data_IF_447587440644
#
_entry.id   IF_447587440644
#
_cell.length_a   1.000
_cell.length_b   1.000
_cell.length_c   1.000
_cell.angle_alpha   90.00
_cell.angle_beta   90.00
_cell.angle_gamma   90.00
#
_symmetry.space_group_name_H-M   'P 1'
#
loop_
_entity.id
_entity.type
_entity.pdbx_description
1 polymer ?
#
# COMPACT_ATOMS: atom_id res chain seq x y z
N UNK A 1 -6.55 16.69 -7.86
CA UNK A 1 -6.09 16.87 -6.15
C UNK A 1 -5.43 15.76 -5.49
N UNK A 2 -5.28 14.65 -5.84
CA UNK A 2 -4.59 13.64 -5.56
C UNK A 2 -2.69 12.94 -5.60
N UNK A 3 -2.12 13.94 -4.78
CA UNK A 3 -0.85 13.61 -4.72
C UNK A 3 -0.03 12.26 -4.25
N UNK A 4 1.15 11.97 -4.74
CA UNK A 4 1.13 10.56 -3.71
C UNK A 4 3.06 10.82 -3.68
N UNK A 5 3.63 10.61 -3.01
CA UNK A 5 4.74 10.63 -1.91
C UNK A 5 5.25 9.36 -1.83
N UNK A 6 6.87 8.76 -2.26
CA UNK A 6 7.25 8.19 -1.32
C UNK A 6 7.75 8.20 -0.13
N UNK A 7 7.64 7.76 0.57
CA UNK A 7 7.85 8.03 2.37
C UNK A 7 9.18 8.26 2.90
N UNK A 8 10.06 7.83 1.27
CA UNK A 8 11.11 7.93 2.09
C UNK A 8 12.18 6.74 2.48
N UNK A 9 11.54 5.50 2.88
CA UNK A 9 11.75 4.62 3.51
C UNK A 9 10.52 3.28 2.35
N UNK A 10 9.72 2.38 3.14
CA UNK A 10 8.94 1.72 2.32
C UNK A 10 7.87 1.49 2.25
N UNK A 11 7.26 2.61 1.79
CA UNK A 11 5.81 2.86 1.44
C UNK A 11 5.58 4.19 0.82
N UNK A 12 4.55 4.28 0.64
CA UNK A 12 4.03 5.70 0.22
C UNK A 12 3.05 6.55 1.18
N UNK A 13 2.94 7.67 0.44
CA UNK A 13 1.63 8.53 1.74
C UNK A 13 1.07 9.41 0.66
N UNK A 14 -0.24 9.20 0.25
CA UNK A 14 -1.15 9.76 -0.53
C UNK A 14 -2.40 10.85 -0.07
N UNK A 15 -1.85 12.09 -0.82
CA UNK A 15 -2.57 13.22 0.44
C UNK A 15 -3.57 13.79 -0.78
N UNK A 16 -5.18 13.82 -0.08
CA UNK A 16 -6.21 14.29 -0.83
C UNK A 16 -6.36 15.80 -0.38
N UNK A 17 -6.30 16.71 -1.37
CA UNK A 17 -6.20 18.25 -0.92
C UNK A 17 -7.22 18.93 -1.85
N UNK A 18 -7.65 19.97 -1.00
CA UNK A 18 -8.21 20.91 -1.85
C UNK A 18 -9.76 20.49 -2.30
N UNK A 19 -10.44 19.57 -1.30
CA UNK A 19 -11.73 18.75 -1.17
C UNK A 19 -12.56 18.27 -0.09
N UNK A 20 -13.41 18.47 0.18
CA UNK A 20 -14.78 18.71 1.59
C UNK A 20 -14.25 17.28 2.27
N UNK A 21 -13.49 16.72 1.49
CA UNK A 21 -12.72 15.41 2.49
C UNK A 21 -11.33 15.83 3.43
N UNK A 22 -11.05 17.51 3.76
CA UNK A 22 -10.34 17.69 4.18
C UNK A 22 -10.80 18.28 5.86
N UNK A 23 -11.74 18.30 5.53
CA UNK A 23 -13.30 18.83 7.09
C UNK A 23 -14.10 17.96 7.78
N UNK A 24 -13.73 16.48 7.24
CA UNK A 24 -14.36 15.58 7.65
C UNK A 24 -13.66 15.18 9.07
N UNK A 25 -14.88 14.85 10.11
CA UNK A 25 -14.12 14.45 11.60
C UNK A 25 -13.47 13.00 11.51
N UNK A 26 -12.39 12.83 12.30
CA UNK A 26 -11.92 11.36 12.83
C UNK A 26 -12.99 10.08 13.00
N UNK A 27 -13.95 10.48 13.18
CA UNK A 27 -15.34 8.99 12.84
C UNK A 27 -15.26 8.79 10.76
N UNK A 28 -15.94 10.08 11.01
CA UNK A 28 -15.84 9.88 9.24
C UNK A 28 -14.76 9.58 8.39
N UNK A 29 -13.79 10.02 9.09
CA UNK A 29 -12.37 9.60 8.32
C UNK A 29 -12.43 7.90 8.66
N UNK A 30 -12.23 7.41 9.51
CA UNK A 30 -12.74 5.75 10.27
C UNK A 30 -13.31 5.40 8.50
N UNK A 31 -14.82 5.43 8.45
CA UNK A 31 -15.59 5.08 7.64
C UNK A 31 -14.73 4.98 6.15
N UNK A 32 -14.60 6.27 5.94
CA UNK A 32 -13.69 6.60 5.18
C UNK A 32 -12.63 4.92 4.51
N UNK A 33 -11.43 4.87 5.54
CA UNK A 33 -10.83 4.01 5.74
C UNK A 33 -11.12 3.06 5.48
N UNK A 34 -12.05 2.50 6.32
CA UNK A 34 -13.24 1.07 6.33
C UNK A 34 -13.43 1.07 5.01
N UNK A 35 -14.01 2.10 3.73
CA UNK A 35 -14.51 2.17 2.82
C UNK A 35 -13.45 1.82 1.69
N UNK A 36 -12.09 1.85 2.03
CA UNK A 36 -11.21 1.89 1.15
C UNK A 36 -10.38 0.26 1.59
N UNK A 37 -10.74 -0.05 2.35
CA UNK A 37 -9.92 -1.15 2.91
C UNK A 37 -11.01 -2.23 2.86
N UNK A 38 -11.84 -2.08 2.13
CA UNK A 38 -12.92 -2.39 1.86
C UNK A 38 -13.95 -3.58 2.68
N UNK A 39 -13.68 -2.97 4.14
CA UNK A 39 -14.22 -3.25 5.53
C UNK A 39 -15.91 -3.08 5.73
N UNK A 40 -16.36 -3.95 7.09
CA UNK A 40 -17.55 -3.67 7.54
C UNK A 40 -18.82 -3.85 6.34
N UNK A 41 -18.03 -4.81 5.20
CA UNK A 41 -18.90 -5.14 4.33
C UNK A 41 -20.46 -5.78 4.42
N UNK A 42 -21.67 -5.39 3.98
CA UNK A 42 -22.75 -6.34 4.09
C UNK A 42 -23.60 -6.61 3.31
N UNK A 43 -24.01 -8.19 3.18
CA UNK A 43 -24.38 -9.24 2.13
C UNK A 43 -24.98 -8.37 0.76
N UNK A 44 -26.33 -7.87 1.70
CA UNK A 44 -27.12 -7.43 1.28
C UNK A 44 -26.81 -6.07 0.03
N UNK A 45 -25.64 -5.44 0.41
CA UNK A 45 -24.89 -4.37 -0.65
C UNK A 45 -24.70 -5.55 -1.98
N UNK A 46 -24.69 -6.75 -1.69
CA UNK A 46 -23.74 -7.54 -2.77
C UNK A 46 -24.68 -8.36 -3.43
N UNK A 47 -25.95 -8.38 -2.39
CA UNK A 47 -27.09 -8.94 -3.75
C UNK A 47 -27.44 -10.11 -2.55
N UNK A 48 -26.84 -10.32 -1.51
CA UNK A 48 -27.31 -11.23 -0.73
C UNK A 48 -28.35 -11.00 0.15
N UNK A 49 -29.34 -11.54 -0.27
CA UNK A 49 -30.51 -10.87 1.02
C UNK A 49 -30.89 -12.27 1.74
N UNK A 50 -30.88 -11.62 3.31
CA UNK A 50 -31.17 -13.03 4.30
C UNK A 50 -32.38 -13.79 4.11
N UNK A 51 -33.62 -13.45 3.17
CA UNK A 51 -34.63 -14.04 2.86
C UNK A 51 -34.74 -14.17 1.53
N UNK A 52 -34.99 -15.10 0.73
CA UNK A 52 -35.32 -15.24 -0.83
C UNK A 52 -34.59 -14.42 -1.50
N UNK A 53 -33.17 -15.05 -1.50
CA UNK A 53 -31.84 -14.50 -2.41
C UNK A 53 -32.28 -14.36 -3.87
N UNK A 54 -32.08 -13.26 -4.45
CA UNK A 54 -32.01 -13.11 -5.88
C UNK A 54 -31.35 -12.89 -6.99
N UNK A 55 -30.65 -14.36 -7.89
CA UNK A 55 -29.58 -13.80 -9.04
C UNK A 55 -29.56 -12.69 -9.45
N UNK A 56 -30.36 -11.87 -9.74
CA UNK A 56 -29.98 -10.24 -10.40
C UNK A 56 -30.01 -9.63 -9.39
N UNK A 57 -29.62 -9.74 -8.11
CA UNK A 57 -29.09 -8.87 -7.22
C UNK A 57 -27.92 -8.67 -6.99
N UNK A 58 -27.29 -9.74 -7.82
CA UNK A 58 -25.88 -9.77 -7.84
C UNK A 58 -24.95 -9.10 -8.51
N UNK A 59 -23.97 -8.50 -8.23
CA UNK A 59 -23.41 -7.02 -9.04
C UNK A 59 -22.44 -7.72 -10.42
N UNK A 60 -22.46 -7.18 -11.49
CA UNK A 60 -22.16 -7.18 -12.91
C UNK A 60 -20.78 -6.93 -12.75
N UNK A 61 -20.18 -7.33 -13.74
CA UNK A 61 -18.45 -7.09 -14.19
C UNK A 61 -18.54 -5.40 -14.40
N UNK A 62 -19.14 -5.08 -15.10
CA UNK A 62 -19.19 -3.93 -15.19
C UNK A 62 -19.75 -2.38 -14.09
N UNK A 63 -20.09 -2.97 -13.30
CA UNK A 63 -20.68 -1.84 -12.03
C UNK A 63 -19.46 -1.17 -12.10
N UNK A 64 -19.62 -0.05 -11.66
CA UNK A 64 -18.57 1.38 -11.01
C UNK A 64 -18.15 0.38 -8.99
N UNK A 65 -17.00 1.02 -8.76
CA UNK A 65 -16.64 0.78 -7.08
C UNK A 65 -16.52 -0.87 -7.10
N UNK A 66 -17.11 -0.91 -5.69
CA UNK A 66 -16.60 -2.06 -4.98
C UNK A 66 -17.47 -3.41 -5.18
N UNK A 67 -18.83 -3.12 -5.98
CA UNK A 67 -19.30 -4.05 -6.71
C UNK A 67 -18.89 -5.18 -7.88
N UNK A 68 -18.39 -3.81 -8.63
CA UNK A 68 -17.64 -4.63 -10.18
C UNK A 68 -16.23 -4.96 -9.32
N UNK A 69 -15.77 -4.95 -8.48
CA UNK A 69 -14.04 -4.99 -8.09
C UNK A 69 -14.56 -6.17 -7.59
N UNK A 70 -15.44 -6.24 -6.39
CA UNK A 70 -16.05 -7.74 -6.20
C UNK A 70 -16.75 -8.75 -7.22
N UNK A 71 -16.87 -8.44 -8.26
CA UNK A 71 -17.82 -8.92 -8.88
C UNK A 71 -16.39 -9.66 -10.31
N UNK A 72 -14.98 -8.79 -10.33
CA UNK A 72 -14.01 -9.59 -10.80
C UNK A 72 -13.34 -10.42 -10.49
N UNK A 73 -13.49 -10.02 -9.08
CA UNK A 73 -12.60 -10.81 -7.70
C UNK A 73 -13.39 -12.59 -7.41
N UNK A 74 -14.53 -12.68 -7.41
CA UNK A 74 -14.90 -13.68 -6.73
C UNK A 74 -15.64 -14.51 -7.79
N UNK A 75 -15.91 -13.75 -9.17
CA UNK A 75 -16.31 -14.63 -10.61
C UNK A 75 -15.40 -14.95 -11.34
N UNK A 76 -14.07 -14.11 -11.23
CA UNK A 76 -13.37 -14.10 -11.82
C UNK A 76 -13.34 -14.03 -13.67
N UNK A 77 -14.83 -14.43 -14.44
CA UNK A 77 -14.93 -14.79 -15.58
C UNK A 77 -16.12 -14.38 -15.86
N UNK A 78 -17.06 -14.30 -16.73
CA UNK A 78 -18.85 -13.84 -17.72
C UNK A 78 -19.41 -15.35 -17.41
N UNK A 79 -18.50 -16.12 -17.82
CA UNK A 79 -19.02 -17.66 -18.03
C UNK A 79 -19.31 -18.62 -16.43
N UNK A 80 -18.23 -17.74 -15.93
CA UNK A 80 -18.75 -18.50 -14.27
C UNK A 80 -19.42 -18.07 -13.23
N UNK A 81 -19.52 -16.86 -13.76
CA UNK A 81 -20.55 -15.76 -13.08
C UNK A 81 -22.25 -16.84 -12.42
N UNK A 82 -22.52 -17.35 -13.22
CA UNK A 82 -23.90 -18.01 -13.22
C UNK A 82 -23.68 -19.34 -12.41
N UNK A 83 -22.42 -19.77 -12.19
CA UNK A 83 -22.15 -21.08 -11.66
C UNK A 83 -22.03 -20.66 -10.08
N UNK A 84 -21.36 -19.60 -9.78
CA UNK A 84 -21.11 -19.41 -9.04
C UNK A 84 -22.06 -18.66 -8.08
N UNK A 85 -22.67 -17.86 -8.67
CA UNK A 85 -24.08 -17.30 -8.40
C UNK A 85 -25.35 -18.53 -7.52
N UNK A 86 -24.93 -19.61 -8.08
CA UNK A 86 -25.86 -20.36 -7.63
C UNK A 86 -25.13 -21.42 -6.29
N UNK A 87 -23.70 -21.46 -6.27
CA UNK A 87 -23.54 -21.72 -5.58
C UNK A 87 -23.15 -20.77 -3.94
N UNK A 88 -22.71 -19.48 -3.95
CA UNK A 88 -23.08 -18.91 -3.32
C UNK A 88 -24.70 -18.79 -2.09
N UNK A 89 -25.63 -18.83 -2.99
CA UNK A 89 -26.71 -18.78 -3.15
C UNK A 89 -26.93 -20.30 -1.66
N UNK A 90 -26.51 -21.31 -2.02
CA UNK A 90 -26.50 -22.88 -1.58
C UNK A 90 -26.04 -22.61 -0.56
N UNK A 91 -25.01 -21.85 -0.46
CA UNK A 91 -24.06 -22.01 1.22
C UNK A 91 -24.49 -20.48 1.67
N UNK A 92 -25.41 -19.80 1.50
CA UNK A 92 -26.12 -19.31 2.52
C UNK A 92 -25.30 -17.93 2.66
N UNK A 93 -26.28 -17.20 3.74
CA UNK A 93 -25.87 -15.45 3.87
C UNK A 93 -24.95 -16.35 4.88
N UNK A 94 -24.28 -16.64 6.02
CA UNK A 94 -23.19 -16.50 6.59
C UNK A 94 -21.91 -16.68 5.65
N UNK A 95 -22.06 -17.86 5.08
CA UNK A 95 -21.22 -18.08 3.88
C UNK A 95 -20.37 -17.19 2.99
N UNK A 96 -21.43 -16.50 2.11
CA UNK A 96 -21.65 -15.16 1.68
C UNK A 96 -20.56 -14.00 2.65
N UNK A 97 -21.12 -13.92 3.81
CA UNK A 97 -20.57 -12.89 4.66
C UNK A 97 -18.86 -13.30 4.50
N UNK A 98 -18.69 -14.19 4.52
CA UNK A 98 -16.80 -15.05 4.88
C UNK A 98 -16.26 -14.92 3.85
N UNK A 99 -17.12 -14.95 2.27
CA UNK A 99 -16.17 -13.99 1.03
C UNK A 99 -16.34 -12.95 1.01
N UNK A 100 -17.31 -12.14 1.78
CA UNK A 100 -16.73 -10.53 1.62
C UNK A 100 -15.72 -10.38 2.55
N UNK A 101 -15.63 -10.78 3.79
CA UNK A 101 -14.35 -10.64 4.43
C UNK A 101 -13.14 -11.19 3.82
N UNK A 102 -13.02 -12.80 2.97
CA UNK A 102 -11.84 -12.96 2.51
C UNK A 102 -11.70 -12.50 1.24
N UNK A 103 -12.58 -11.55 0.78
CA UNK A 103 -12.29 -10.71 -0.08
C UNK A 103 -11.82 -9.21 -0.23
N UNK A 104 -12.16 -8.84 1.43
CA UNK A 104 -11.61 -7.74 1.86
C UNK A 104 -9.99 -7.54 1.83
N UNK A 105 -9.59 -8.55 2.68
CA UNK A 105 -8.09 -9.29 2.88
C UNK A 105 -7.36 -8.82 1.18
N UNK A 106 -7.67 -9.54 0.33
CA UNK A 106 -7.33 -9.42 -1.27
C UNK A 106 -7.41 -8.38 -2.20
N UNK A 107 -8.88 -7.61 -2.12
CA UNK A 107 -9.08 -6.84 -2.99
C UNK A 107 -9.16 -5.28 -1.92
N UNK A 108 -9.22 -5.26 -0.84
CA UNK A 108 -9.30 -3.98 0.10
C UNK A 108 -7.71 -3.48 0.06
N UNK A 109 -7.36 -2.02 0.02
CA UNK A 109 -6.42 -1.25 0.08
C UNK A 109 -5.63 -1.45 1.27
N UNK A 110 -4.39 -1.74 1.37
CA UNK A 110 -3.42 -1.82 2.43
C UNK A 110 -3.32 -0.54 2.85
N UNK A 111 -3.90 -0.14 3.66
CA UNK A 111 -3.43 1.41 4.32
C UNK A 111 -3.34 1.03 5.78
N UNK A 112 -2.85 2.10 6.94
CA UNK A 112 -2.51 2.04 7.85
C UNK A 112 -3.88 2.99 8.60
N UNK A 113 -5.05 2.61 9.03
CA UNK A 113 -6.61 3.50 9.19
C UNK A 113 -6.23 4.52 10.63
N UNK A 114 -5.37 3.86 10.97
CA UNK A 114 -4.89 5.00 12.28
C UNK A 114 -3.84 6.47 11.24
N UNK A 115 -3.56 6.40 10.34
CA UNK A 115 -2.89 7.93 10.00
C UNK A 115 -3.87 8.20 9.38
N UNK A 116 -5.12 7.97 8.65
CA UNK A 116 -6.27 8.28 8.23
C UNK A 116 -7.50 9.25 8.67
N UNK A 117 -7.67 8.39 9.98
CA UNK A 117 -8.65 8.79 10.94
C UNK A 117 -7.79 9.85 11.93
N UNK A 118 -6.71 10.09 12.01
CA UNK A 118 -6.18 11.44 12.98
C UNK A 118 -6.04 12.71 12.12
N UNK A 119 -6.86 13.38 12.66
CA UNK A 119 -7.18 14.61 12.10
C UNK A 119 -6.05 15.89 12.31
N UNK A 120 -5.07 15.04 13.28
CA UNK A 120 -4.05 16.27 14.14
C UNK A 120 -2.89 15.98 13.83
N UNK A 121 -2.77 14.34 12.47
CA UNK A 121 -1.20 13.84 12.82
C UNK A 121 -0.52 14.51 11.77
N UNK A 122 1.18 14.91 12.60
CA UNK A 122 1.92 15.29 11.86
C UNK A 122 2.21 14.69 10.77
N UNK A 123 2.91 15.12 9.34
CA UNK A 123 3.58 14.30 8.06
C UNK A 123 5.06 14.75 8.17
N UNK A 124 5.39 13.58 7.65
CA UNK A 124 6.84 14.22 7.23
C UNK A 124 7.06 15.03 5.78
N UNK A 125 7.65 16.15 6.02
CA UNK A 125 7.47 16.98 4.76
C UNK A 125 8.33 16.92 3.74
N UNK A 126 7.57 16.89 2.35
CA UNK A 126 8.54 16.60 1.36
C UNK A 126 9.68 17.34 1.47
N UNK A 127 10.35 16.40 0.51
CA UNK A 127 12.36 16.95 0.19
C UNK A 127 12.92 16.72 2.01
N UNK A 128 12.74 15.99 2.61
CA UNK A 128 13.21 15.88 3.92
C UNK A 128 13.69 14.68 3.75
N UNK A 129 15.10 14.18 4.54
CA UNK A 129 15.67 13.07 4.27
C UNK A 129 15.33 11.99 5.50
N UNK A 130 14.87 10.69 5.09
CA UNK A 130 14.49 9.77 6.60
C UNK A 130 15.01 9.08 6.74
N UNK A 131 15.27 8.92 8.38
CA UNK A 131 16.33 8.52 9.22
C UNK A 131 16.57 7.04 9.26
N UNK A 132 15.85 6.35 8.43
CA UNK A 132 15.63 5.37 8.43
C UNK A 132 16.61 4.37 7.44
N UNK A 133 16.84 5.15 5.94
CA UNK A 133 16.96 5.05 4.84
C UNK A 133 18.32 5.83 4.44
N UNK A 134 18.58 7.04 4.51
CA UNK A 134 18.89 8.30 4.51
C UNK A 134 18.31 8.92 2.53
N UNK A 135 16.94 8.02 2.23
CA UNK A 135 16.17 8.51 1.13
C UNK A 135 15.85 9.78 1.42
N UNK A 136 15.03 10.16 0.48
CA UNK A 136 14.60 11.70 0.79
C UNK A 136 12.59 10.96 -0.20
N UNK A 137 12.19 11.74 0.97
CA UNK A 137 10.67 11.84 0.73
C UNK A 137 10.40 12.69 -0.63
N UNK A 138 9.91 11.77 -2.10
CA UNK A 138 9.97 12.72 -3.30
C UNK A 138 7.98 12.72 -3.51
N UNK A 139 8.13 13.24 -3.75
CA UNK A 139 6.93 13.55 -5.01
C UNK A 139 6.65 12.46 -5.97
N UNK A 140 5.92 11.74 -6.57
CA UNK A 140 5.78 10.66 -7.37
C UNK A 140 4.64 11.08 -8.62
N UNK A 141 5.24 11.66 -9.10
CA UNK A 141 4.31 12.14 -10.81
C UNK A 141 3.61 11.21 -11.44
N UNK A 142 4.22 9.80 -11.83
CA UNK A 142 3.97 8.52 -11.93
C UNK A 142 4.64 7.47 -11.24
N UNK A 143 3.69 7.03 -10.80
CA UNK A 143 3.79 5.46 -9.46
C UNK A 143 4.15 4.35 -10.36
N UNK A 144 4.04 4.40 -11.62
CA UNK A 144 4.32 3.42 -12.64
C UNK A 144 5.45 3.23 -12.90
N UNK A 145 6.45 4.30 -13.05
CA UNK A 145 7.67 4.82 -13.52
C UNK A 145 8.57 4.78 -12.66
N UNK A 146 8.35 5.14 -11.26
CA UNK A 146 9.11 5.79 -10.09
C UNK A 146 9.80 5.04 -9.60
N UNK A 147 11.24 4.49 -9.09
CA UNK A 147 12.21 3.88 -8.53
C UNK A 147 12.59 4.44 -7.84
N UNK A 148 12.31 4.52 -6.24
CA UNK A 148 12.62 4.73 -5.16
C UNK A 148 14.13 4.22 -4.71
N UNK A 149 14.79 3.51 -5.65
CA UNK A 149 16.51 3.05 -5.16
C UNK A 149 17.08 3.82 -6.11
N UNK A 150 16.14 4.29 -7.48
CA UNK A 150 17.08 5.46 -7.99
C UNK A 150 17.04 6.84 -8.11
N UNK A 151 15.93 7.18 -7.22
CA UNK A 151 15.63 8.51 -8.12
C UNK A 151 15.60 9.45 -6.13
N UNK A 152 15.26 8.55 -4.98
CA UNK A 152 15.37 9.21 -4.01
C UNK A 152 16.72 9.35 -2.88
N UNK A 153 17.99 9.39 -3.67
CA UNK A 153 18.97 9.57 -3.03
C UNK A 153 19.57 10.74 -3.73
N UNK A 154 19.48 12.14 -2.74
CA UNK A 154 20.65 13.01 -3.16
C UNK A 154 22.05 12.95 -2.88
N UNK A 155 21.66 12.31 -1.97
CA UNK A 155 23.71 12.22 -1.42
C UNK A 155 24.73 12.15 -2.27
N UNK A 156 25.66 12.28 -2.57
CA UNK A 156 26.82 12.20 -3.84
C UNK A 156 27.38 10.90 -3.73
N UNK A 157 28.31 10.73 -4.39
CA UNK A 157 29.26 9.35 -4.71
C UNK A 157 30.51 9.60 -4.15
N UNK A 158 30.81 10.28 -3.36
CA UNK A 158 32.27 10.61 -2.85
C UNK A 158 32.61 9.44 -1.65
N UNK A 159 33.56 8.24 -2.13
CA UNK A 159 34.36 7.39 -1.29
C UNK A 159 34.07 7.73 -0.14
N UNK A 160 33.53 6.56 0.76
CA UNK A 160 33.57 6.83 2.84
C UNK A 160 33.83 5.08 2.71
N UNK A 161 34.72 5.12 4.15
CA UNK A 161 35.02 3.98 4.74
C UNK A 161 34.15 3.48 5.70
N UNK A 162 33.47 2.70 5.87
CA UNK A 162 31.98 2.06 6.78
C UNK A 162 32.71 0.52 7.14
N UNK A 163 32.42 -0.46 8.64
CA UNK A 163 32.60 -1.38 8.61
C UNK A 163 31.35 -1.89 8.48
N UNK A 164 31.24 -2.89 7.31
CA UNK A 164 29.84 -2.99 6.77
C UNK A 164 29.69 -4.70 7.46
N UNK A 165 28.27 -5.32 8.05
CA UNK A 165 27.68 -6.35 8.13
C UNK A 165 26.40 -6.74 7.41
N UNK A 166 26.03 -6.60 6.09
CA UNK A 166 25.14 -7.01 5.28
C UNK A 166 25.36 -8.45 4.78
N UNK A 167 24.27 -9.14 5.46
CA UNK A 167 24.04 -10.85 5.07
C UNK A 167 23.62 -10.87 3.45
N UNK A 168 23.34 -9.35 3.01
CA UNK A 168 22.22 -9.80 1.62
C UNK A 168 22.90 -8.84 0.42
N UNK A 169 23.01 -9.03 -0.67
CA UNK A 169 23.13 -8.45 -1.82
C UNK A 169 22.00 -7.20 -2.10
N UNK A 170 22.23 -6.16 -2.48
CA UNK A 170 21.48 -4.93 -2.39
C UNK A 170 21.88 -4.31 -3.59
N UNK A 171 20.79 -3.35 -4.40
CA UNK A 171 21.34 -2.64 -4.95
C UNK A 171 20.61 -1.13 -4.90
N UNK A 172 21.58 0.25 -5.21
CA UNK A 172 21.23 1.51 -5.47
C UNK A 172 21.84 2.12 -6.26
N UNK A 173 21.38 2.96 -6.73
CA UNK A 173 21.70 4.05 -7.71
C UNK A 173 22.43 3.06 -8.81
N UNK A 174 21.94 2.00 -9.27
CA UNK A 174 22.07 1.23 -10.33
C UNK A 174 23.84 0.03 -10.08
N UNK A 175 24.27 0.25 -8.84
CA UNK A 175 25.27 0.01 -8.28
C UNK A 175 24.71 -1.18 -6.49
N UNK A 176 25.48 -2.70 -7.13
CA UNK A 176 25.11 -3.95 -6.28
C UNK A 176 26.32 -3.24 -5.13
N UNK A 177 25.97 -3.40 -3.87
CA UNK A 177 26.49 -3.62 -2.67
C UNK A 177 26.41 -5.03 -2.06
N UNK A 178 27.55 -5.35 -1.03
CA UNK A 178 27.10 -6.53 -0.22
C UNK A 178 26.88 -7.86 -0.92
N UNK A 179 26.95 -9.20 -0.38
CA UNK A 179 26.96 -9.07 0.92
C UNK A 179 28.43 -8.79 1.71
N UNK A 180 28.29 -8.52 2.85
CA UNK A 180 29.29 -8.03 3.84
C UNK A 180 29.54 -8.55 4.93
N UNK A 181 30.55 -9.06 5.54
CA UNK A 181 30.43 -9.82 6.66
C UNK A 181 31.68 -9.23 7.85
N UNK A 182 31.21 -8.35 8.61
CA UNK A 182 32.35 -7.40 9.71
C UNK A 182 33.65 -7.04 9.04
N UNK A 183 33.54 -6.56 7.84
CA UNK A 183 34.54 -5.99 6.95
C UNK A 183 34.58 -4.63 6.61
N UNK A 184 36.06 -4.11 6.67
CA UNK A 184 36.17 -3.03 6.45
C UNK A 184 35.94 -2.48 5.10
N UNK A 185 34.99 -2.28 4.33
CA UNK A 185 34.80 -1.59 2.66
C UNK A 185 35.08 0.13 2.04
N UNK A 186 34.91 0.32 0.68
CA UNK A 186 34.57 1.74 0.94
C UNK A 186 33.79 2.09 0.10
N UNK A 187 32.79 2.37 -0.25
CA UNK A 187 31.36 2.58 -0.49
C UNK A 187 31.31 4.30 -0.94
N UNK A 188 30.32 4.36 -1.58
CA UNK A 188 29.54 5.80 -1.97
C UNK A 188 29.04 6.42 -1.11
N UNK A 189 28.97 7.55 -0.71
CA UNK A 189 28.35 8.23 0.34
C UNK A 189 26.55 8.08 0.71
N UNK A 190 26.10 7.97 -1.05
CA UNK A 190 24.65 7.15 -0.27
C UNK A 190 24.23 5.92 -0.21
N UNK A 191 25.14 5.30 -0.59
CA UNK A 191 25.40 3.61 0.19
C UNK A 191 26.37 3.14 1.60
N UNK A 192 26.74 4.03 2.14
CA UNK A 192 27.69 4.56 3.70
C UNK A 192 26.15 4.95 4.23
N UNK A 193 25.27 6.14 3.99
CA UNK A 193 24.67 6.49 4.40
C UNK A 193 23.34 5.72 5.20
N UNK A 194 22.74 4.88 3.73
CA UNK A 194 21.57 3.77 3.61
C UNK A 194 22.16 2.62 4.44
N UNK A 195 23.15 2.21 4.51
CA UNK A 195 23.64 0.76 5.38
C UNK A 195 23.89 1.52 6.83
N UNK A 196 24.37 2.73 7.24
CA UNK A 196 24.09 3.05 8.04
C UNK A 196 22.59 3.38 9.04
N UNK A 197 21.76 4.07 7.97
CA UNK A 197 20.43 4.03 8.70
C UNK A 197 19.82 2.91 8.83
N UNK A 198 20.10 1.72 8.03
CA UNK A 198 19.58 0.18 8.47
C UNK A 198 20.05 -0.47 9.24
N UNK A 199 21.16 0.00 9.95
CA UNK A 199 21.62 -0.65 11.15
C UNK A 199 23.06 -2.06 10.14
N UNK A 200 23.25 -1.72 9.13
CA UNK A 200 24.35 -2.58 8.23
C UNK A 200 25.54 -2.54 8.53
N UNK A 201 25.92 -1.13 8.67
CA UNK A 201 27.41 -0.36 9.09
C UNK A 201 27.43 0.68 10.09
N UNK A 202 28.83 0.85 10.24
CA UNK A 202 28.99 2.02 11.15
C UNK A 202 30.51 2.82 10.23
N UNK A 203 30.26 3.96 10.63
CA UNK A 203 31.56 4.21 10.35
C UNK A 203 32.92 3.89 10.80
N UNK A 204 33.80 3.87 10.11
CA UNK A 204 35.27 2.86 10.28
C UNK A 204 35.86 3.84 11.40
#
# INVERSE_FOLDING_TARGET
NIHVYFSGNEGFHVYVYNSQFQQISSRERSELADYIMFRGVIPETFGMKKFKPNRSSFPDFGEKGWRGRFSKYVFGSKSKRSKIISELIINGYSSFQKTLDDASENIGVKIDPNVTMDIHRIFRLPGSINSKSGLTKLYCENLSKFDPYMEASFLNDNSVEVIANCPIEFSLKNKKFGPYNNEKVTVPTFAAVYMICKKLATLA
#
